data_IF_676473555978
#
_entry.id   IF_676473555978
#
_cell.length_a   1.000
_cell.length_b   1.000
_cell.length_c   1.000
_cell.angle_alpha   90.00
_cell.angle_beta   90.00
_cell.angle_gamma   90.00
#
_symmetry.space_group_name_H-M   'P 1'
#
loop_
_entity.id
_entity.type
_entity.pdbx_description
1 polymer ?
#
# COMPACT_ATOMS: atom_id res chain seq x y z
N UNK A 1 -18.06 2.29 -14.07
CA UNK A 1 -16.92 2.19 -14.65
C UNK A 1 -16.33 1.51 -13.82
N UNK A 2 -15.42 0.41 -14.17
CA UNK A 2 -14.81 -0.87 -13.36
C UNK A 2 -13.73 -0.06 -12.46
N UNK A 3 -13.60 -0.68 -11.69
CA UNK A 3 -12.64 -0.62 -10.35
C UNK A 3 -11.30 0.05 -11.02
N UNK A 4 -10.68 -1.16 -11.54
CA UNK A 4 -9.53 -1.24 -12.93
C UNK A 4 -9.43 0.13 -13.37
N UNK A 5 -10.12 0.67 -14.04
CA UNK A 5 -10.04 2.09 -14.85
C UNK A 5 -10.26 3.41 -14.54
N UNK A 6 -10.96 3.40 -12.91
CA UNK A 6 -10.87 4.42 -12.03
C UNK A 6 -8.96 4.16 -11.70
N UNK A 7 -8.35 3.34 -11.52
CA UNK A 7 -7.14 3.17 -11.01
C UNK A 7 -6.46 3.73 -12.07
N UNK A 8 -6.14 3.23 -13.37
CA UNK A 8 -5.52 3.27 -14.81
C UNK A 8 -5.69 4.59 -14.83
N UNK A 9 -6.40 5.82 -14.99
CA UNK A 9 -6.77 6.79 -15.10
C UNK A 9 -6.35 7.42 -13.82
N UNK A 10 -5.87 7.35 -13.03
CA UNK A 10 -4.83 8.11 -11.78
C UNK A 10 -4.05 7.76 -12.63
N UNK A 11 -3.13 6.95 -12.69
CA UNK A 11 -1.74 6.58 -12.84
C UNK A 11 -1.54 7.72 -14.40
N UNK A 12 -2.22 7.42 -15.26
CA UNK A 12 -1.97 8.34 -16.32
C UNK A 12 -1.94 9.87 -16.16
N UNK A 13 -3.03 10.34 -15.07
CA UNK A 13 -3.41 11.83 -14.82
C UNK A 13 -1.55 11.93 -14.04
N UNK A 14 -1.50 11.23 -13.05
CA UNK A 14 0.09 11.44 -12.50
C UNK A 14 0.74 11.51 -13.64
N UNK A 15 1.17 10.70 -14.00
CA UNK A 15 2.26 10.33 -15.31
C UNK A 15 2.00 11.86 -16.18
N UNK A 16 1.13 12.56 -16.93
CA UNK A 16 1.10 13.62 -17.25
C UNK A 16 1.53 14.96 -16.58
N UNK A 17 0.86 14.73 -15.03
CA UNK A 17 1.79 15.78 -14.76
C UNK A 17 3.16 15.46 -14.30
N UNK A 18 3.97 14.92 -14.11
CA UNK A 18 5.29 14.74 -13.84
C UNK A 18 5.54 15.12 -15.54
N UNK A 19 5.06 14.58 -16.95
CA UNK A 19 5.76 14.67 -18.10
C UNK A 19 5.41 16.35 -18.27
N UNK A 20 4.46 17.06 -17.98
CA UNK A 20 4.56 18.39 -18.01
C UNK A 20 5.02 19.43 -17.02
N UNK A 21 5.12 19.13 -15.46
CA UNK A 21 6.25 19.75 -14.78
C UNK A 21 7.36 19.05 -14.48
N UNK A 22 7.97 18.37 -15.09
CA UNK A 22 9.16 17.62 -14.63
C UNK A 22 8.85 17.35 -13.21
N UNK A 23 10.43 16.66 -12.93
CA UNK A 23 10.39 16.65 -11.46
C UNK A 23 10.76 18.11 -10.28
N UNK A 24 9.78 17.98 -9.60
CA UNK A 24 9.71 19.52 -8.71
C UNK A 24 8.48 19.22 -7.57
N UNK A 25 9.09 19.78 -6.54
CA UNK A 25 7.74 20.20 -5.39
C UNK A 25 6.55 20.80 -5.54
N UNK A 26 6.25 21.17 -6.98
CA UNK A 26 4.96 22.04 -7.79
C UNK A 26 4.42 20.78 -8.47
N UNK A 27 5.28 19.80 -8.93
CA UNK A 27 4.33 18.42 -10.13
C UNK A 27 3.85 17.55 -8.21
N UNK A 28 4.60 17.53 -7.09
CA UNK A 28 4.16 16.92 -6.03
C UNK A 28 2.84 17.67 -5.92
N UNK A 29 2.82 18.86 -5.34
CA UNK A 29 1.43 19.49 -4.94
C UNK A 29 0.37 19.16 -5.96
N UNK A 30 0.40 19.26 -7.26
CA UNK A 30 -0.50 18.62 -8.28
C UNK A 30 -0.64 17.24 -8.14
N UNK A 31 0.02 16.70 -7.87
CA UNK A 31 -0.40 15.73 -7.50
C UNK A 31 -1.15 14.79 -6.83
N UNK A 32 -0.62 15.62 -5.37
CA UNK A 32 -1.22 15.50 -4.25
C UNK A 32 -3.15 15.83 -4.26
N UNK A 33 -3.41 17.20 -4.93
CA UNK A 33 -4.43 17.73 -5.04
C UNK A 33 -5.59 17.14 -6.12
N UNK A 34 -5.18 16.43 -7.51
CA UNK A 34 -5.54 15.53 -8.36
C UNK A 34 -5.78 14.51 -7.85
N UNK A 35 -5.08 13.64 -6.86
CA UNK A 35 -5.32 12.31 -6.65
C UNK A 35 -6.29 12.41 -5.34
N UNK A 36 -6.03 13.45 -4.69
CA UNK A 36 -7.24 13.39 -2.96
C UNK A 36 -8.16 14.08 -3.63
N UNK A 37 -8.61 14.72 -4.75
CA UNK A 37 -9.64 15.25 -5.43
C UNK A 37 -10.56 13.83 -6.18
N UNK A 38 -9.80 13.30 -6.79
CA UNK A 38 -10.08 11.56 -7.51
C UNK A 38 -10.95 10.88 -6.42
N UNK A 39 -9.90 11.02 -5.33
CA UNK A 39 -10.58 10.02 -4.34
C UNK A 39 -11.84 10.31 -3.49
N UNK A 40 -11.85 11.57 -3.32
CA UNK A 40 -13.14 12.34 -2.54
C UNK A 40 -14.70 12.66 -3.58
N UNK A 41 -14.14 12.36 -5.19
CA UNK A 41 -14.91 12.33 -6.19
C UNK A 41 -15.58 10.65 -6.29
N UNK A 42 -14.90 10.16 -6.18
CA UNK A 42 -15.16 8.71 -5.94
C UNK A 42 -16.04 8.15 -4.48
N UNK A 43 -16.01 8.96 -3.43
CA UNK A 43 -16.72 8.73 -3.02
C UNK A 43 -18.08 9.40 -2.26
N UNK A 44 -18.02 10.54 -3.28
CA UNK A 44 -19.43 11.64 -3.61
C UNK A 44 -19.92 10.61 -4.41
N UNK A 45 -20.11 9.80 -5.17
CA UNK A 45 -20.01 9.11 -6.50
C UNK A 45 -20.84 7.68 -5.62
N UNK A 46 -20.22 7.19 -4.68
CA UNK A 46 -20.44 5.94 -3.52
C UNK A 46 -21.56 6.27 -3.22
N UNK A 47 -21.90 7.65 -2.45
CA UNK A 47 -23.04 7.85 -1.44
C UNK A 47 -23.95 8.30 -2.20
N UNK A 48 -23.98 9.12 -3.39
CA UNK A 48 -24.91 9.26 -3.99
C UNK A 48 -25.61 8.07 -4.81
N UNK A 49 -24.51 7.04 -4.83
CA UNK A 49 -25.37 5.36 -5.30
C UNK A 49 -26.06 4.59 -4.16
N UNK A 50 -26.04 4.78 -3.22
CA UNK A 50 -26.54 4.08 -1.84
C UNK A 50 -25.80 2.15 -1.72
N UNK A 51 -24.13 2.44 -2.61
CA UNK A 51 -23.99 1.51 -1.96
C UNK A 51 -23.18 1.26 -1.30
N UNK A 52 -23.40 0.02 -0.46
CA UNK A 52 -22.71 -0.39 0.82
C UNK A 52 -21.50 -0.83 0.78
N UNK A 53 -21.24 -0.92 -0.40
CA UNK A 53 -19.76 -1.67 -0.45
C UNK A 53 -18.82 -0.75 -0.61
N UNK A 54 -18.78 0.61 -0.56
CA UNK A 54 -17.23 1.85 -0.64
C UNK A 54 -15.78 1.56 -0.93
N UNK A 55 -15.58 0.89 0.79
CA UNK A 55 -14.95 0.77 1.33
C UNK A 55 -13.48 0.16 0.65
N UNK A 56 -13.92 -1.24 0.72
CA UNK A 56 -12.76 -1.75 -0.40
C UNK A 56 -12.58 -1.67 -1.56
N UNK A 57 -13.26 -0.74 -2.64
CA UNK A 57 -12.27 -0.43 -4.01
C UNK A 57 -11.43 0.76 -3.42
N UNK A 58 -11.93 2.04 -2.68
CA UNK A 58 -10.76 3.18 -2.44
C UNK A 58 -9.77 2.45 -1.68
N UNK A 59 -9.97 1.56 -0.83
CA UNK A 59 -8.44 0.81 -0.15
C UNK A 59 -7.11 1.23 -0.87
N UNK A 60 -7.34 0.17 -1.74
CA UNK A 60 -6.03 0.13 -2.81
C UNK A 60 -5.59 1.25 -3.26
N UNK A 61 -6.31 2.40 -3.93
CA UNK A 61 -6.57 3.85 -4.49
C UNK A 61 -5.77 4.54 -3.36
N UNK A 62 -6.31 4.75 -1.94
CA UNK A 62 -5.97 5.39 -1.16
C UNK A 62 -3.76 5.18 -0.47
N UNK A 63 -4.26 3.79 -0.66
CA UNK A 63 -2.73 3.26 -0.07
C UNK A 63 -1.71 2.85 -1.16
N UNK A 64 -2.10 3.22 -2.11
CA UNK A 64 -1.16 3.89 -3.62
C UNK A 64 -1.19 5.05 -3.84
N UNK A 65 -2.00 5.77 -3.81
CA UNK A 65 -1.39 7.29 -3.31
C UNK A 65 -1.00 7.76 -2.23
N UNK A 66 -0.90 7.61 -1.07
CA UNK A 66 -0.04 7.56 -0.07
C UNK A 66 1.33 6.83 -0.04
N UNK A 67 1.37 5.66 -0.93
CA UNK A 67 2.98 5.44 -0.77
C UNK A 67 3.46 5.98 -2.26
N UNK A 68 2.23 6.72 -2.99
CA UNK A 68 2.75 7.59 -4.28
C UNK A 68 3.20 8.62 -4.17
N UNK A 69 2.60 9.47 -2.12
CA UNK A 69 3.28 10.26 -2.05
C UNK A 69 4.35 10.44 -1.09
N UNK A 70 4.47 9.07 -0.26
CA UNK A 70 5.80 8.42 0.26
C UNK A 70 6.84 8.18 -0.71
N UNK A 71 6.89 7.66 -2.16
CA UNK A 71 8.02 7.73 -3.06
C UNK A 71 8.72 8.92 -3.26
N UNK A 72 7.92 10.55 -3.30
CA UNK A 72 8.50 11.47 -3.47
C UNK A 72 9.64 12.46 -1.56
N UNK A 73 8.69 11.56 -0.91
CA UNK A 73 8.69 12.48 0.58
C UNK A 73 9.67 11.52 1.33
N UNK A 74 9.69 10.18 1.24
CA UNK A 74 10.31 8.90 2.32
C UNK A 74 11.67 8.79 1.39
N UNK A 75 11.91 8.83 0.03
CA UNK A 75 12.85 8.84 -1.04
C UNK A 75 12.85 10.16 -0.98
N UNK A 76 13.38 10.98 -0.24
CA UNK A 76 14.51 11.86 0.40
C UNK A 76 15.04 12.43 -0.83
N UNK A 77 14.96 13.87 -1.78
CA UNK A 77 15.96 13.77 -2.93
C UNK A 77 17.47 13.10 -2.41
N UNK A 78 17.91 13.01 -1.16
CA UNK A 78 18.82 12.22 -1.34
C UNK A 78 19.07 10.67 -1.38
N UNK A 79 18.16 9.99 -1.22
CA UNK A 79 18.00 8.91 -1.76
C UNK A 79 17.48 8.40 -3.39
N UNK A 80 16.77 9.22 -3.93
CA UNK A 80 16.65 9.11 -5.74
C UNK A 80 17.76 9.36 -6.33
N UNK A 81 18.37 10.46 -5.33
CA UNK A 81 19.90 11.05 -5.88
C UNK A 81 21.32 9.80 -6.02
N UNK A 82 20.88 9.19 -4.87
CA UNK A 82 21.65 7.72 -4.51
C UNK A 82 21.65 6.56 -5.52
N UNK A 83 20.02 6.22 -5.43
CA UNK A 83 19.51 5.47 -6.31
C UNK A 83 19.89 5.86 -8.09
N UNK A 84 20.01 7.01 -8.93
CA UNK A 84 20.09 6.94 -9.74
C UNK A 84 21.96 7.24 -9.73
N UNK A 85 22.71 7.49 -8.76
CA UNK A 85 24.16 7.68 -8.52
C UNK A 85 24.11 5.83 -8.59
N UNK A 86 23.82 4.94 -8.05
CA UNK A 86 23.67 3.96 -7.54
C UNK A 86 23.49 2.75 -9.00
N UNK A 87 22.53 3.41 -9.96
CA UNK A 87 22.47 2.48 -11.09
C UNK A 87 23.29 3.11 -12.35
N UNK A 88 23.60 4.49 -11.90
CA UNK A 88 24.56 5.05 -12.77
C UNK A 88 26.05 4.10 -12.94
N UNK A 89 26.32 4.05 -11.64
CA UNK A 89 28.20 4.29 -11.33
C UNK A 89 28.38 2.47 -10.60
N UNK A 90 27.42 1.53 -9.72
CA UNK A 90 27.88 0.41 -9.03
C UNK A 90 26.90 -0.77 -9.64
N UNK A 91 26.81 -1.38 -10.56
CA UNK A 91 25.77 -2.55 -11.04
C UNK A 91 26.64 -3.85 -9.82
N UNK A 92 27.90 -3.83 -9.65
CA UNK A 92 28.85 -4.79 -9.35
C UNK A 92 29.14 -5.10 -7.71
N UNK A 93 28.64 -3.80 -6.66
CA UNK A 93 28.62 -3.74 -5.48
C UNK A 93 27.69 -4.15 -4.73
N UNK A 94 26.01 -3.54 -5.65
CA UNK A 94 25.12 -3.85 -4.80
C UNK A 94 24.87 -5.20 -5.01
N UNK A 95 24.11 -6.13 -3.66
CA UNK A 95 23.64 -7.27 -3.62
C UNK A 95 22.67 -7.60 -4.32
N UNK A 96 21.62 -8.50 -4.66
CA UNK A 96 20.69 -8.58 -5.88
C UNK A 96 19.76 -8.86 -4.80
N UNK A 97 18.88 -7.71 -5.10
CA UNK A 97 17.45 -7.57 -4.36
C UNK A 97 16.07 -8.46 -5.12
N UNK A 98 16.67 -9.26 -6.22
CA UNK A 98 15.57 -10.46 -6.58
C UNK A 98 14.88 -11.07 -5.08
N UNK A 99 15.95 -11.89 -4.18
CA UNK A 99 15.82 -12.54 -3.70
C UNK A 99 14.79 -12.05 -2.90
N UNK A 100 14.66 -10.66 -1.88
CA UNK A 100 14.10 -10.17 -0.75
C UNK A 100 12.87 -9.85 -1.69
N UNK A 101 12.81 -8.85 -2.83
CA UNK A 101 11.82 -8.82 -3.63
C UNK A 101 10.91 -9.70 -4.28
N UNK A 102 10.87 -11.57 -4.44
CA UNK A 102 10.18 -12.17 -4.53
C UNK A 102 9.45 -12.76 -2.82
N UNK A 103 10.39 -12.54 -1.83
CA UNK A 103 10.22 -12.70 -0.64
C UNK A 103 9.18 -11.98 -0.26
N UNK A 104 8.89 -10.57 -0.65
CA UNK A 104 7.71 -10.07 0.00
C UNK A 104 6.48 -9.76 -0.94
N UNK A 105 6.64 -10.14 -2.53
CA UNK A 105 5.47 -10.44 -3.55
C UNK A 105 5.20 -11.59 -2.66
N UNK A 106 5.64 -12.90 -2.40
CA UNK A 106 4.90 -14.08 -1.81
C UNK A 106 4.41 -13.80 -0.50
N UNK A 107 4.63 -13.16 0.15
CA UNK A 107 4.52 -12.68 1.03
C UNK A 107 2.98 -11.53 1.05
N UNK A 108 2.95 -10.70 0.41
CA UNK A 108 1.60 -10.29 -0.22
C UNK A 108 0.63 -10.90 -0.91
N UNK A 109 1.30 -11.95 -2.03
CA UNK A 109 -0.15 -12.62 -2.46
C UNK A 109 -0.80 -13.67 -1.19
N UNK A 110 0.27 -14.38 -0.52
CA UNK A 110 -0.53 -15.34 0.44
C UNK A 110 -1.33 -14.84 1.36
N UNK A 111 -1.28 -13.43 1.66
CA UNK A 111 -1.57 -12.46 2.06
C UNK A 111 -3.29 -11.75 2.12
N UNK A 112 -3.06 -11.83 0.39
CA UNK A 112 -4.75 -11.51 -0.73
C UNK A 112 -5.30 -12.64 -1.03
N UNK A 113 -4.28 -13.51 -0.31
CA UNK A 113 -5.23 -15.33 -0.80
C UNK A 113 -5.95 -15.73 0.17
N UNK A 114 -5.50 -15.57 1.45
CA UNK A 114 -6.36 -15.49 2.76
C UNK A 114 -7.45 -14.48 2.61
N UNK A 115 -7.47 -13.07 2.19
CA UNK A 115 -8.17 -12.17 2.03
C UNK A 115 -9.65 -13.04 1.22
N UNK A 116 -9.14 -13.74 0.31
CA UNK A 116 -10.09 -13.99 -0.65
C UNK A 116 -10.94 -15.29 -0.81
N UNK A 117 -10.48 -16.13 0.10
CA UNK A 117 -10.79 -16.86 0.73
C UNK A 117 -11.67 -16.64 2.10
N UNK A 118 -11.06 -16.42 3.11
CA UNK A 118 -12.45 -15.94 4.04
C UNK A 118 -13.08 -14.76 4.29
N UNK A 119 -12.79 -13.88 3.42
CA UNK A 119 -13.36 -12.74 2.99
C UNK A 119 -15.14 -12.99 2.68
N UNK A 120 -15.61 -13.61 1.96
CA UNK A 120 -16.77 -13.98 1.43
C UNK A 120 -17.58 -14.61 2.46
N UNK A 121 -17.14 -15.45 3.64
CA UNK A 121 -17.70 -16.08 5.24
C UNK A 121 -17.42 -14.89 5.76
N UNK A 122 -17.04 -13.57 6.38
CA UNK A 122 -16.43 -12.19 7.32
C UNK A 122 -16.65 -11.27 6.51
N UNK A 123 -17.91 -10.29 5.73
CA UNK A 123 -18.07 -9.73 5.06
C UNK A 123 -18.09 -8.56 6.10
N UNK A 124 -17.65 -7.12 5.88
CA UNK A 124 -17.30 -6.57 6.97
C UNK A 124 -18.94 -5.69 7.31
N UNK A 125 -19.95 -5.71 5.63
CA UNK A 125 -20.87 -4.82 5.81
C UNK A 125 -21.60 -6.24 7.01
N UNK A 126 -21.38 -7.20 6.71
CA UNK A 126 -21.98 -8.01 7.69
C UNK A 126 -21.85 -7.46 9.69
N UNK A 127 -20.97 -6.70 9.94
CA UNK A 127 -20.80 -6.04 11.32
C UNK A 127 -21.92 -5.56 11.19
N UNK A 128 -22.40 -4.92 10.16
CA UNK A 128 -23.80 -3.58 10.38
C UNK A 128 -25.43 -4.40 10.27
N UNK A 129 -25.36 -5.71 10.40
CA UNK A 129 -26.28 -6.08 9.90
C UNK A 129 -27.33 -6.33 11.22
N UNK A 130 -28.21 -6.22 11.21
CA UNK A 130 -29.38 -6.75 12.29
C UNK A 130 -29.17 -8.34 12.76
N UNK A 131 -29.26 -8.95 11.70
CA UNK A 131 -28.91 -10.25 12.29
C UNK A 131 -27.65 -10.53 13.34
N UNK A 132 -26.37 -9.86 13.12
CA UNK A 132 -25.33 -9.39 13.79
C UNK A 132 -25.46 -9.01 15.40
N UNK A 133 -26.94 -8.01 14.68
CA UNK A 133 -27.15 -7.11 16.12
C UNK A 133 -27.60 -7.90 17.52
N UNK A 134 -28.67 -9.34 16.82
CA UNK A 134 -29.06 -10.14 17.65
C UNK A 134 -28.61 -11.22 18.01
N UNK A 135 -27.09 -11.21 18.34
CA UNK A 135 -26.32 -11.99 18.77
C UNK A 135 -25.90 -12.24 19.67
N UNK A 136 -25.31 -12.77 20.76
CA UNK A 136 -24.88 -12.75 22.23
C UNK A 136 -23.61 -11.85 22.18
N UNK A 137 -22.85 -11.52 22.56
CA UNK A 137 -21.74 -10.39 23.18
C UNK A 137 -20.57 -10.93 22.96
N UNK A 138 -20.49 -12.16 23.42
CA UNK A 138 -19.08 -12.58 22.90
C UNK A 138 -19.34 -13.15 21.34
N UNK A 139 -20.35 -13.77 20.84
CA UNK A 139 -19.90 -13.98 19.55
C UNK A 139 -20.06 -12.87 18.80
N UNK A 140 -20.27 -11.69 19.19
CA UNK A 140 -20.25 -10.36 18.31
C UNK A 140 -18.64 -9.75 18.35
N UNK A 141 -17.76 -9.70 19.69
CA UNK A 141 -16.74 -9.94 19.69
C UNK A 141 -15.81 -10.81 19.22
N UNK A 142 -16.11 -11.59 18.72
CA UNK A 142 -15.52 -13.14 17.79
C UNK A 142 -15.49 -12.92 16.68
N UNK A 143 -16.16 -12.46 15.90
CA UNK A 143 -16.53 -12.05 14.69
C UNK A 143 -16.09 -10.88 14.26
N UNK A 144 -16.11 -9.67 15.11
CA UNK A 144 -15.95 -8.50 14.88
C UNK A 144 -13.93 -8.62 14.83
N UNK A 145 -13.40 -9.17 15.92
CA UNK A 145 -12.04 -9.16 15.83
C UNK A 145 -11.43 -9.71 14.77
N UNK A 146 -12.29 -11.21 13.89
CA UNK A 146 -11.81 -12.01 12.76
C UNK A 146 -11.75 -11.47 11.30
N UNK A 147 -13.16 -10.26 11.46
CA UNK A 147 -13.30 -9.72 10.36
C UNK A 147 -12.65 -8.70 10.70
N UNK A 148 -12.03 -7.54 11.38
CA UNK A 148 -11.13 -6.62 11.64
C UNK A 148 -9.85 -7.32 10.95
N UNK A 149 -9.34 -8.55 11.55
CA UNK A 149 -8.16 -9.27 11.51
C UNK A 149 -7.83 -9.31 10.01
N UNK A 150 -9.16 -10.19 9.16
CA UNK A 150 -9.06 -10.12 8.02
C UNK A 150 -9.02 -8.85 6.96
N UNK A 151 -10.04 -7.79 7.43
CA UNK A 151 -9.67 -6.85 6.53
C UNK A 151 -7.74 -5.62 6.80
N UNK A 152 -7.69 -5.89 7.77
CA UNK A 152 -5.89 -6.05 8.50
C UNK A 152 -5.27 -6.38 7.64
N UNK A 153 -5.02 -7.51 7.19
CA UNK A 153 -4.90 -8.72 6.13
C UNK A 153 -4.90 -8.30 4.64
N UNK A 154 -6.03 -7.93 4.45
CA UNK A 154 -6.33 -7.20 3.41
C UNK A 154 -5.17 -6.15 3.04
N UNK A 155 -5.21 -5.16 3.87
CA UNK A 155 -4.84 -3.65 3.45
C UNK A 155 -3.40 -4.23 3.84
N UNK A 156 -2.46 -5.04 4.39
CA UNK A 156 -1.53 -5.34 4.77
C UNK A 156 -1.09 -5.64 3.23
N UNK A 157 -1.69 -6.43 2.42
CA UNK A 157 -1.04 -7.32 1.21
C UNK A 157 -1.22 -6.41 0.25
N UNK A 158 -1.93 -5.21 -0.17
CA UNK A 158 -1.69 -3.79 -0.68
C UNK A 158 -0.69 -3.32 -0.74
N UNK A 159 -0.24 -2.78 0.82
CA UNK A 159 1.49 -2.25 0.82
C UNK A 159 2.22 -2.85 0.75
N UNK A 160 2.14 -4.30 1.10
CA UNK A 160 3.60 -5.43 0.83
C UNK A 160 3.92 -5.70 -0.54
N UNK A 161 2.63 -5.65 -1.26
CA UNK A 161 3.29 -5.38 -3.05
C UNK A 161 3.99 -4.24 -3.16
N UNK A 162 3.36 -3.21 -2.67
CA UNK A 162 3.94 -1.51 -3.04
C UNK A 162 5.26 -1.55 -2.70
N UNK A 163 6.04 -2.32 -1.53
CA UNK A 163 7.06 -2.76 -1.43
C UNK A 163 8.11 -3.25 -1.86
N UNK A 164 7.44 -4.45 -2.44
CA UNK A 164 8.10 -5.34 -2.87
C UNK A 164 8.24 -4.98 -4.79
N UNK A 165 7.89 -3.91 -5.07
CA UNK A 165 7.98 -2.65 -6.54
C UNK A 165 9.04 -2.40 -5.88
N UNK A 166 9.42 -1.61 -5.12
CA UNK A 166 10.32 -0.48 -4.57
C UNK A 166 11.36 -1.53 -4.41
N UNK A 167 11.79 -2.68 -3.74
CA UNK A 167 12.88 -3.72 -3.21
C UNK A 167 13.31 -4.15 -4.84
N UNK A 168 12.82 -4.65 -6.03
CA UNK A 168 12.86 -5.18 -6.69
C UNK A 168 13.71 -3.94 -7.72
N UNK A 169 13.25 -2.83 -7.75
CA UNK A 169 13.75 -1.99 -8.59
C UNK A 169 15.08 -0.99 -7.72
N UNK A 170 15.35 -1.67 -6.38
CA UNK A 170 16.50 -1.40 -6.17
C UNK A 170 16.67 0.08 -5.20
N UNK A 171 15.55 0.89 -4.77
CA UNK A 171 15.31 1.54 -4.18
C UNK A 171 15.61 1.45 -2.71
N UNK A 172 15.12 0.08 -2.24
CA UNK A 172 15.13 0.08 -0.88
C UNK A 172 16.54 -0.82 -0.47
N UNK A 173 17.47 -0.46 -0.72
CA UNK A 173 18.83 -0.62 -0.59
C UNK A 173 19.32 0.29 1.08
N UNK A 174 19.48 -0.18 2.02
CA UNK A 174 19.90 0.50 2.72
C UNK A 174 21.70 0.70 2.70
N UNK A 175 22.48 1.36 2.30
CA UNK A 175 23.70 1.25 2.11
C UNK A 175 24.44 1.09 3.34
N UNK A 176 25.23 0.43 4.10
CA UNK A 176 26.21 0.65 5.00
C UNK A 176 27.26 1.21 4.88
N UNK A 177 27.86 2.54 5.46
CA UNK A 177 28.84 3.34 4.99
C UNK A 177 30.45 2.73 5.80
N UNK A 178 30.45 1.14 6.53
CA UNK A 178 30.40 0.65 7.63
C UNK A 178 31.06 -0.96 7.60
N UNK A 179 30.03 -1.48 6.70
CA UNK A 179 30.23 -2.96 6.71
C UNK A 179 30.16 -2.90 4.80
N UNK A 180 30.88 -3.39 3.78
CA UNK A 180 30.79 -3.46 2.50
C UNK A 180 29.77 -4.53 2.04
N UNK A 181 29.67 -5.69 2.45
CA UNK A 181 28.91 -6.50 2.45
C UNK A 181 27.48 -6.69 2.92
N UNK A 182 27.24 -5.35 3.56
CA UNK A 182 25.59 -5.10 4.06
C UNK A 182 25.09 -5.51 3.33
N UNK A 183 23.45 -6.15 3.14
CA UNK A 183 22.55 -6.66 2.45
C UNK A 183 21.01 -6.41 3.31
N UNK A 184 20.95 -5.25 3.51
CA UNK A 184 19.64 -4.47 3.92
C UNK A 184 18.77 -4.16 2.18
N UNK A 185 17.55 -4.44 2.49
CA UNK A 185 16.76 -4.41 1.67
C UNK A 185 15.13 -3.60 2.17
N UNK A 186 15.31 -3.42 3.72
CA UNK A 186 13.93 -3.10 4.63
C UNK A 186 13.60 -1.01 4.75
N UNK A 187 14.44 -0.52 3.65
CA UNK A 187 14.31 1.08 3.80
C UNK A 187 12.98 1.32 3.84
N UNK A 188 12.04 0.43 3.06
CA UNK A 188 10.53 1.00 2.65
C UNK A 188 9.21 -0.11 2.88
N UNK A 189 9.93 -1.15 3.77
CA UNK A 189 9.23 -1.91 4.83
C UNK A 189 8.60 -1.02 5.80
N UNK A 190 7.02 -0.25 5.42
CA UNK A 190 6.42 0.22 6.54
C UNK A 190 5.57 -0.69 6.92
N UNK A 191 5.75 -1.99 7.04
CA UNK A 191 4.50 -3.17 7.32
C UNK A 191 5.47 -4.37 8.15
N UNK A 192 5.40 -4.82 9.22
CA UNK A 192 6.11 -5.81 10.36
C UNK A 192 4.47 -6.34 10.60
N UNK A 193 4.95 -7.54 9.77
CA UNK A 193 3.72 -8.45 10.07
C UNK A 193 3.34 -8.98 11.36
N UNK A 194 4.70 -9.45 11.92
CA UNK A 194 5.15 -9.67 13.32
C UNK A 194 4.67 -8.62 14.59
N UNK A 195 5.32 -7.70 14.31
CA UNK A 195 5.01 -6.24 15.27
C UNK A 195 3.87 -6.22 14.95
N UNK A 196 3.29 -5.70 13.94
CA UNK A 196 1.71 -5.29 13.73
C UNK A 196 0.48 -5.73 13.99
N UNK A 197 1.15 -7.41 14.48
CA UNK A 197 -0.43 -8.02 14.95
C UNK A 197 -0.55 -8.31 16.13
N UNK A 198 0.79 -7.64 17.20
CA UNK A 198 0.68 -7.44 18.63
C UNK A 198 0.69 -5.94 18.89
N UNK A 199 0.58 -5.09 18.50
CA UNK A 199 1.11 -3.98 18.69
C UNK A 199 -0.53 -3.35 19.08
N UNK A 200 -0.66 -3.19 20.58
CA UNK A 200 -1.91 -2.32 21.10
C UNK A 200 -1.72 -1.25 20.11
N UNK A 201 -2.97 -0.37 19.89
CA UNK A 201 -3.17 1.33 19.22
C UNK A 201 -2.84 2.00 19.56
N UNK A 202 -2.31 1.86 20.86
CA UNK A 202 -1.88 2.71 22.31
C UNK A 202 -0.72 3.15 22.35
N UNK A 203 0.14 3.15 21.41
CA UNK A 203 1.62 4.32 21.82
C UNK A 203 1.25 5.08 21.47
#
# INVERSE_FOLDING_TARGET
>A
LSASLHFLLDVILVYCVYLLFGKGRVSLLLTLIITMGHLTFGYVIVISSNQVHPIFWTIPHCVLVLKLIEFPVVISYIRYKHFISSILFDYKTTPSSLLPGLQCLLLGILTAVIYSQFGKYFPLSGILSEEYQARSLLSKLLIMIITGKLALWHYMAVWTFAGATCVIMGISYNKSLFIPEYTDWTAVYNVNFWNNETSSTLQ
#
